data_IF_960084509065
#
_entry.id   IF_960084509065
#
_cell.length_a   1.000
_cell.length_b   1.000
_cell.length_c   1.000
_cell.angle_alpha   90.00
_cell.angle_beta   90.00
_cell.angle_gamma   90.00
#
_symmetry.space_group_name_H-M   'P 1'
#
loop_
_entity.id
_entity.type
_entity.pdbx_description
1 polymer ?
#
# COMPACT_ATOMS: atom_id res chain seq x y z
N UNK A 1 -12.20 8.92 -12.78
CA UNK A 1 -11.84 7.94 -11.15
C UNK A 1 -11.89 9.18 -10.09
N UNK A 2 -12.29 10.40 -10.53
CA UNK A 2 -12.09 11.54 -8.76
C UNK A 2 -13.40 11.27 -8.98
N UNK A 3 -14.47 11.56 -10.18
CA UNK A 3 -15.68 11.48 -9.89
C UNK A 3 -16.48 10.35 -9.21
N UNK A 4 -16.29 9.51 -9.38
CA UNK A 4 -16.52 8.36 -8.42
C UNK A 4 -16.53 7.85 -7.59
N UNK A 5 -15.59 8.80 -6.65
CA UNK A 5 -14.96 8.43 -4.89
C UNK A 5 -15.99 8.34 -4.50
N UNK A 6 -16.29 7.57 -3.18
CA UNK A 6 -17.82 7.53 -2.13
C UNK A 6 -17.11 8.78 -1.21
N UNK A 7 -18.33 9.12 -0.89
CA UNK A 7 -18.21 10.07 0.04
C UNK A 7 -17.43 9.51 1.22
N UNK A 8 -17.87 8.38 1.35
CA UNK A 8 -17.17 7.81 2.51
C UNK A 8 -15.30 7.36 2.39
N UNK A 9 -14.57 7.87 1.03
CA UNK A 9 -13.15 7.42 0.93
C UNK A 9 -12.77 8.42 1.78
N UNK A 10 -11.69 7.81 2.79
CA UNK A 10 -11.12 8.96 3.52
C UNK A 10 -10.31 10.04 2.68
N UNK A 11 -10.73 11.28 3.20
CA UNK A 11 -9.67 12.57 2.70
C UNK A 11 -8.61 12.44 3.54
N UNK A 12 -8.21 11.81 4.52
CA UNK A 12 -7.06 12.21 5.03
C UNK A 12 -5.70 11.60 4.72
N UNK A 13 -4.40 11.79 4.45
CA UNK A 13 -2.91 11.11 3.82
C UNK A 13 -2.96 10.02 5.40
N UNK A 14 -3.44 9.73 6.55
CA UNK A 14 -3.41 8.63 7.58
C UNK A 14 -3.59 7.59 7.26
N UNK A 15 -2.68 6.64 6.71
CA UNK A 15 -2.56 5.16 6.46
C UNK A 15 -3.79 3.90 6.98
N UNK A 16 -3.54 4.26 8.79
CA UNK A 16 -4.93 3.48 8.69
C UNK A 16 -6.66 3.67 8.55
N UNK A 17 -6.07 5.01 8.19
CA UNK A 17 -7.59 5.55 7.30
C UNK A 17 -8.09 4.20 6.60
N UNK A 18 -7.13 4.18 5.45
CA UNK A 18 -7.69 3.71 4.59
C UNK A 18 -7.22 2.16 4.73
N UNK A 19 -7.21 1.57 5.61
CA UNK A 19 -7.74 0.47 5.89
C UNK A 19 -8.74 0.10 6.55
N UNK A 20 -9.26 1.17 7.70
CA UNK A 20 -10.41 1.09 8.10
C UNK A 20 -11.50 1.03 7.26
N UNK A 21 -11.95 2.25 6.25
CA UNK A 21 -12.36 2.19 5.52
C UNK A 21 -12.79 1.09 4.75
N UNK A 22 -11.46 0.49 3.68
CA UNK A 22 -11.92 -0.62 3.28
C UNK A 22 -12.01 -1.92 3.79
N UNK A 23 -11.52 -2.25 4.82
CA UNK A 23 -12.45 -3.06 5.97
C UNK A 23 -13.81 -2.95 6.01
N UNK A 24 -14.52 -2.01 6.43
CA UNK A 24 -15.77 -1.58 6.36
C UNK A 24 -16.27 -1.60 4.92
N UNK A 25 -16.21 -1.41 4.19
CA UNK A 25 -16.15 -1.81 2.37
C UNK A 25 -16.44 -2.95 1.56
N UNK A 26 -15.54 -3.85 2.58
CA UNK A 26 -15.69 -5.24 1.97
C UNK A 26 -14.05 -4.91 1.06
N UNK A 27 -13.41 -4.35 0.78
CA UNK A 27 -12.06 -3.93 -0.52
C UNK A 27 -11.33 -3.91 0.45
N UNK A 28 -10.52 -4.34 1.62
CA UNK A 28 -9.26 -4.97 2.25
C UNK A 28 -8.95 -6.05 1.68
N UNK A 29 -7.54 -6.31 1.17
CA UNK A 29 -7.39 -7.49 1.10
C UNK A 29 -6.07 -7.86 2.09
N UNK A 30 -5.75 -8.77 2.73
CA UNK A 30 -4.67 -9.28 3.32
C UNK A 30 -3.70 -9.60 2.88
N UNK A 31 -2.18 -9.13 3.27
CA UNK A 31 -1.35 -9.86 2.51
C UNK A 31 -1.41 -11.32 2.48
N UNK A 32 -1.82 -11.72 3.55
CA UNK A 32 -1.71 -13.29 3.94
C UNK A 32 -2.36 -13.93 3.03
N UNK A 33 -3.78 -13.21 2.72
CA UNK A 33 -4.51 -13.59 1.17
C UNK A 33 -3.83 -13.78 0.35
N UNK A 34 -3.33 -12.76 0.04
CA UNK A 34 -2.71 -12.19 -1.44
C UNK A 34 -1.55 -13.05 -1.89
N UNK A 35 -0.71 -13.59 -0.87
CA UNK A 35 0.19 -14.36 -1.12
C UNK A 35 0.12 -15.48 -1.51
N UNK A 36 -1.18 -16.57 -1.22
CA UNK A 36 -1.60 -17.66 -1.23
C UNK A 36 -2.21 -17.29 -2.49
N UNK A 37 -2.93 -16.21 -3.06
CA UNK A 37 -3.46 -15.99 -4.53
C UNK A 37 -3.53 -14.84 -4.45
N UNK A 38 -2.17 -14.68 -5.67
CA UNK A 38 -1.62 -13.40 -6.47
C UNK A 38 -2.80 -13.19 -7.29
N UNK A 39 -4.02 -13.71 -7.36
CA UNK A 39 -5.03 -13.25 -8.65
C UNK A 39 -6.03 -11.94 -7.61
N UNK A 40 -6.22 -12.08 -6.20
CA UNK A 40 -6.33 -11.06 -5.60
C UNK A 40 -6.44 -9.84 -5.26
N UNK A 41 -4.72 -9.39 -6.01
CA UNK A 41 -4.13 -8.07 -5.94
C UNK A 41 -3.91 -8.01 -7.42
N UNK A 42 -4.75 -6.32 -7.50
CA UNK A 42 -4.65 -5.66 -9.01
C UNK A 42 -3.45 -4.35 -9.17
N UNK A 43 -3.20 -4.24 -10.34
CA UNK A 43 -2.64 -2.95 -10.77
C UNK A 43 -3.63 -1.85 -10.21
N UNK A 44 -2.96 -0.90 -9.61
CA UNK A 44 -3.93 0.38 -9.05
C UNK A 44 -4.12 0.20 -7.81
N UNK A 45 -4.35 -1.47 -7.35
CA UNK A 45 -4.92 -1.41 -5.97
C UNK A 45 -3.50 -0.34 -4.81
N UNK A 46 -4.09 -0.17 -3.57
CA UNK A 46 -3.43 0.44 -3.00
C UNK A 46 -2.44 -0.64 -1.78
N UNK A 47 -1.09 -0.42 -1.73
CA UNK A 47 -0.47 -1.49 -0.58
C UNK A 47 -0.66 -1.12 0.45
N UNK A 48 -0.87 -1.55 1.65
CA UNK A 48 -0.36 -1.07 3.21
C UNK A 48 0.04 -1.77 3.77
N UNK A 49 1.55 -0.88 4.13
CA UNK A 49 2.33 -1.48 4.71
C UNK A 49 2.34 -1.46 6.57
N UNK A 50 2.09 -2.38 7.09
CA UNK A 50 2.11 -2.58 8.37
C UNK A 50 3.57 -2.52 9.25
N UNK A 51 3.98 -1.75 10.18
CA UNK A 51 5.28 -1.40 10.88
C UNK A 51 5.26 -1.88 12.21
N UNK A 52 5.85 -3.48 12.33
CA UNK A 52 5.58 -3.59 13.67
C UNK A 52 6.13 -2.82 15.02
N UNK A 53 7.01 -1.97 14.48
CA UNK A 53 7.69 -0.79 15.59
C UNK A 53 6.67 -0.09 16.09
N UNK A 54 5.63 0.59 14.81
CA UNK A 54 4.68 1.34 15.60
C UNK A 54 3.38 0.31 15.71
N UNK A 55 3.04 -0.88 15.22
CA UNK A 55 1.59 -1.72 15.86
C UNK A 55 1.01 -1.05 15.04
N UNK A 56 1.00 -0.32 13.60
CA UNK A 56 -0.38 0.08 13.05
C UNK A 56 0.69 0.24 11.07
N UNK A 57 -0.61 0.35 10.00
CA UNK A 57 -0.13 0.68 8.90
C UNK A 57 0.42 2.21 9.06
N UNK A 58 1.65 2.25 8.67
CA UNK A 58 2.08 3.55 8.30
C UNK A 58 3.00 4.07 7.15
N UNK A 59 2.61 3.26 6.35
CA UNK A 59 3.30 3.47 4.40
C UNK A 59 2.26 3.01 3.68
N UNK A 60 2.35 3.64 2.52
CA UNK A 60 1.49 3.07 1.43
C UNK A 60 2.05 3.37 0.13
N UNK A 61 1.83 2.61 -0.90
CA UNK A 61 1.92 2.52 -2.12
C UNK A 61 1.08 2.12 -3.35
N UNK A 62 1.17 2.30 -4.22
CA UNK A 62 0.09 2.16 -5.64
C UNK A 62 0.59 0.89 -6.01
N UNK A 63 -0.02 -0.35 -6.52
CA UNK A 63 0.62 -1.58 -7.20
C UNK A 63 0.91 -1.19 -8.55
N UNK A 64 1.94 -1.40 -8.97
CA UNK A 64 1.68 -1.33 -10.73
C UNK A 64 2.54 -2.54 -11.32
N UNK A 65 2.72 -3.64 -10.54
CA UNK A 65 2.94 -5.14 -11.14
C UNK A 65 2.81 -5.95 -10.28
N UNK A 66 2.14 -7.08 -10.18
CA UNK A 66 2.18 -8.04 -9.62
C UNK A 66 2.85 -9.13 -9.70
N UNK A 67 3.29 -10.48 -9.47
CA UNK A 67 4.26 -11.13 -9.38
C UNK A 67 4.27 -12.43 -8.18
N UNK A 68 4.68 -13.36 -8.55
CA UNK A 68 4.33 -14.80 -7.84
C UNK A 68 5.35 -14.04 -6.72
N UNK A 69 6.51 -13.21 -6.24
CA UNK A 69 6.70 -13.26 -5.13
C UNK A 69 6.55 -11.77 -4.66
N UNK A 70 5.93 -11.16 -5.00
CA UNK A 70 5.31 -9.94 -4.38
C UNK A 70 5.09 -9.08 -5.54
N UNK A 71 5.09 -7.97 -5.16
CA UNK A 71 4.55 -6.55 -6.26
C UNK A 71 5.41 -5.66 -6.12
N UNK A 72 5.39 -4.84 -7.34
CA UNK A 72 6.42 -3.61 -7.53
C UNK A 72 5.32 -2.99 -7.13
N UNK A 73 5.73 -1.41 -6.51
CA UNK A 73 4.84 -0.43 -6.37
C UNK A 73 5.60 1.10 -6.16
N UNK A 74 4.63 1.92 -6.24
CA UNK A 74 5.34 3.36 -6.93
C UNK A 74 4.76 4.23 -5.12
N UNK A 75 5.75 4.30 -4.55
CA UNK A 75 5.58 5.37 -3.20
C UNK A 75 6.34 6.48 -2.81
N UNK A 76 5.31 7.25 -2.31
CA UNK A 76 5.77 8.39 -2.16
C UNK A 76 7.36 8.57 -1.44
N UNK A 77 7.72 9.55 -1.06
CA UNK A 77 8.71 9.53 -0.10
C UNK A 77 8.32 9.88 1.46
N UNK A 78 7.75 9.34 1.66
CA UNK A 78 7.13 9.79 3.13
C UNK A 78 7.08 8.28 4.29
N UNK A 79 7.93 7.26 3.88
CA UNK A 79 8.46 6.76 4.77
C UNK A 79 9.50 7.09 5.94
N UNK A 80 9.26 6.32 7.50
CA UNK A 80 10.55 7.00 7.84
C UNK A 80 11.76 6.46 8.10
N UNK A 81 12.05 5.51 7.06
CA UNK A 81 13.10 4.60 7.53
C UNK A 81 14.03 5.01 7.10
N UNK A 82 15.22 5.29 7.57
CA UNK A 82 16.27 5.87 7.55
C UNK A 82 17.25 5.41 6.15
N UNK A 83 17.26 4.23 6.25
CA UNK A 83 17.90 3.72 5.15
C UNK A 83 17.31 3.76 3.65
N UNK A 84 16.32 4.43 4.11
CA UNK A 84 15.57 4.51 2.10
C UNK A 84 16.21 6.16 2.07
N UNK A 85 16.77 6.56 2.88
CA UNK A 85 16.80 7.99 2.50
C UNK A 85 17.97 8.40 1.66
N UNK A 86 18.79 7.47 1.48
CA UNK A 86 19.66 7.89 0.27
C UNK A 86 19.32 7.67 -0.83
N UNK A 87 18.23 6.58 -1.00
CA UNK A 87 17.75 6.46 -2.60
C UNK A 87 17.14 7.38 -2.52
N UNK A 88 15.99 8.19 -2.48
CA UNK A 88 15.97 8.76 -2.94
C UNK A 88 16.07 9.76 -3.31
N UNK A 89 16.42 9.84 -3.26
CA UNK A 89 16.19 11.10 -3.20
C UNK A 89 16.53 12.00 -3.52
N UNK A 90 17.06 11.72 -3.66
CA UNK A 90 17.38 12.49 -4.75
C UNK A 90 16.75 13.64 -5.15
N UNK A 91 16.05 13.32 -6.35
CA UNK A 91 15.51 13.99 -7.14
C UNK A 91 14.40 15.47 -6.59
N UNK A 92 14.62 14.92 -5.43
CA UNK A 92 13.49 15.90 -4.26
C UNK A 92 11.98 15.53 -4.48
N UNK A 93 11.29 14.69 -5.53
CA UNK A 93 10.18 14.68 -5.65
C UNK A 93 9.80 13.63 -4.79
N UNK A 94 10.21 12.94 -4.32
CA UNK A 94 10.73 11.57 -3.86
C UNK A 94 9.41 10.30 -3.61
N UNK A 95 9.47 10.10 -5.10
CA UNK A 95 8.59 8.89 -5.85
C UNK A 95 9.46 8.13 -6.14
N UNK A 96 8.89 7.01 -6.18
CA UNK A 96 9.95 6.12 -6.35
C UNK A 96 8.91 4.69 -6.40
N UNK A 97 9.80 4.18 -7.32
CA UNK A 97 9.27 2.82 -7.71
C UNK A 97 10.29 1.49 -7.06
N UNK A 98 9.28 0.52 -6.36
CA UNK A 98 10.50 -0.40 -5.72
C UNK A 98 9.15 -2.01 -5.91
N UNK A 99 10.26 -2.81 -5.74
CA UNK A 99 9.72 -4.16 -5.37
C UNK A 99 9.71 -4.71 -3.57
N UNK A 100 8.48 -5.16 -3.86
CA UNK A 100 7.55 -5.25 -2.20
C UNK A 100 8.03 -6.88 -2.09
N UNK A 101 8.47 -7.89 -2.12
CA UNK A 101 7.90 -9.01 -1.41
C UNK A 101 7.00 -9.06 -0.41
N UNK A 102 6.07 -10.32 -0.25
CA UNK A 102 4.45 -10.11 0.74
C UNK A 102 5.08 -9.76 1.77
N UNK A 103 6.23 -10.67 2.39
CA UNK A 103 6.53 -10.25 3.62
C UNK A 103 6.81 -8.78 4.21
N UNK A 104 7.32 -7.90 3.33
CA UNK A 104 7.39 -6.48 3.65
C UNK A 104 6.64 -5.58 4.26
N UNK A 105 4.89 -6.16 3.36
CA UNK A 105 3.89 -5.49 3.97
C UNK A 105 4.06 -5.73 5.36
N UNK A 106 4.52 -6.93 5.72
CA UNK A 106 3.94 -7.04 7.49
C UNK A 106 2.43 -7.85 7.60
N UNK A 107 2.76 -8.79 8.87
CA UNK A 107 1.44 -9.53 9.17
C UNK A 107 0.34 -9.09 8.89
N UNK A 108 0.33 -7.68 9.35
CA UNK A 108 -1.20 -7.14 8.84
C UNK A 108 -0.86 -5.80 7.62
N UNK A 109 -0.26 -6.14 7.03
CA UNK A 109 -0.59 -5.18 5.93
C UNK A 109 -1.53 -5.50 4.87
N UNK A 110 -1.13 -5.29 3.69
CA UNK A 110 -2.64 -5.65 3.15
C UNK A 110 -2.96 -4.71 1.85
N UNK A 111 -3.83 -4.65 0.82
CA UNK A 111 -4.29 -3.96 -0.03
C UNK A 111 -5.68 -3.31 0.23
N UNK A 112 -5.84 -2.05 -0.27
CA UNK A 112 -7.18 -2.04 -1.10
C UNK A 112 -7.27 -1.86 -2.32
N UNK A 113 -8.81 -2.61 -2.56
CA UNK A 113 -9.43 -2.16 -3.96
C UNK A 113 -9.71 -0.70 -4.26
N UNK A 114 -9.51 0.10 -5.10
CA UNK A 114 -9.66 0.94 -5.59
C UNK A 114 -10.33 0.42 -7.28
N UNK A 115 -11.81 0.62 -6.87
CA UNK A 115 -12.50 0.30 -7.94
C UNK A 115 -13.59 1.06 -7.90
N UNK A 116 -13.37 2.62 -8.38
CA UNK A 116 -14.66 3.49 -8.63
C UNK A 116 -15.04 3.56 -9.89
#
# INVERSE_FOLDING_TARGET
LGEDIPDSFPRSAWCPDFARWAKTEGLYIPQVSAREDTSLVREGDIALFYFKALGRIAHCGIVTEVLPLGVWTVEGNTSPEPEDADLVERDGDGVYRKFRNWSELGKYGGFVRIDF
#
